data_IF_904486294157
#
_entry.id   IF_904486294157
#
_cell.length_a   1.000
_cell.length_b   1.000
_cell.length_c   1.000
_cell.angle_alpha   90.00
_cell.angle_beta   90.00
_cell.angle_gamma   90.00
#
_symmetry.space_group_name_H-M   'P 1'
#
loop_
_entity.id
_entity.type
_entity.pdbx_description
1 polymer ?
#
# COMPACT_ATOMS: atom_id res chain seq x y z
N UNK A 1 26.76 15.50 -4.39
CA UNK A 1 25.52 14.89 -3.33
C UNK A 1 24.29 13.98 -4.25
N UNK A 2 25.17 13.04 -4.98
CA UNK A 2 24.48 12.26 -5.93
C UNK A 2 24.69 10.60 -5.46
N UNK A 3 25.59 10.33 -4.95
CA UNK A 3 25.78 8.69 -5.29
C UNK A 3 25.09 7.94 -3.96
N UNK A 4 25.05 8.62 -3.10
CA UNK A 4 24.43 8.40 -1.23
C UNK A 4 22.84 8.67 -1.87
N UNK A 5 22.62 9.51 -2.38
CA UNK A 5 21.08 9.75 -2.16
C UNK A 5 20.15 8.59 -3.42
N UNK A 6 21.04 8.27 -4.73
CA UNK A 6 20.82 7.40 -5.57
C UNK A 6 20.43 6.24 -4.65
N UNK A 7 21.83 5.59 -4.05
CA UNK A 7 21.58 4.54 -3.27
C UNK A 7 20.73 4.46 -2.29
N UNK A 8 20.54 5.33 -1.44
CA UNK A 8 19.18 5.68 -0.80
C UNK A 8 18.01 5.17 -1.22
N UNK A 9 18.01 5.96 -2.65
CA UNK A 9 16.23 6.14 -3.24
C UNK A 9 16.22 4.15 -3.85
N UNK A 10 17.60 4.34 -4.74
CA UNK A 10 17.74 2.47 -5.09
C UNK A 10 17.10 1.17 -4.29
N UNK A 11 17.62 1.80 -2.88
CA UNK A 11 17.54 0.70 -1.34
C UNK A 11 16.03 0.42 -1.35
N UNK A 12 15.96 1.87 -0.79
CA UNK A 12 14.08 2.33 -0.53
C UNK A 12 12.76 1.43 -1.42
N UNK A 13 13.72 1.27 -2.99
CA UNK A 13 12.51 0.90 -4.12
C UNK A 13 12.58 -0.30 -4.02
N UNK A 14 13.56 -0.74 -3.92
CA UNK A 14 14.12 -2.63 -3.90
C UNK A 14 13.53 -3.16 -2.87
N UNK A 15 13.31 -2.51 -1.33
CA UNK A 15 12.60 -2.80 -0.35
C UNK A 15 10.53 -2.80 -0.49
N UNK A 16 10.72 -1.80 -1.06
CA UNK A 16 9.09 -1.08 -1.39
C UNK A 16 8.59 -1.89 -3.10
N UNK A 17 9.07 -2.52 -3.92
CA UNK A 17 8.84 -3.60 -4.58
C UNK A 17 8.71 -4.73 -4.08
N UNK A 18 9.49 -5.16 -3.23
CA UNK A 18 8.96 -6.89 -2.33
C UNK A 18 8.06 -6.45 -1.30
N UNK A 19 7.68 -5.48 -0.88
CA UNK A 19 7.16 -5.53 0.25
C UNK A 19 5.45 -5.41 -0.44
N UNK A 20 5.53 -4.33 -1.50
CA UNK A 20 4.17 -4.01 -2.40
C UNK A 20 3.57 -5.30 -3.01
N UNK A 21 4.67 -6.11 -3.35
CA UNK A 21 4.27 -7.71 -4.09
C UNK A 21 3.76 -8.66 -2.88
N UNK A 22 4.13 -8.50 -1.99
CA UNK A 22 3.39 -9.55 -0.87
C UNK A 22 2.44 -8.99 -0.48
N UNK A 23 1.89 -7.61 -0.16
CA UNK A 23 0.65 -7.19 -0.36
C UNK A 23 -0.44 -7.69 -1.43
N UNK A 24 0.08 -7.27 -2.60
CA UNK A 24 -0.47 -8.00 -4.13
C UNK A 24 -0.79 -9.26 -3.58
N UNK A 25 0.23 -9.89 -3.49
CA UNK A 25 0.01 -11.87 -2.66
C UNK A 25 -1.28 -11.72 -1.15
N UNK A 26 -0.62 -10.99 -0.73
CA UNK A 26 -1.97 -11.18 0.44
C UNK A 26 -3.56 -11.14 0.24
N UNK A 27 -3.76 -10.09 -0.58
CA UNK A 27 -4.94 -9.31 -1.44
C UNK A 27 -5.40 -10.43 -1.90
N UNK A 28 -4.52 -11.15 -3.13
CA UNK A 28 -4.70 -11.68 -3.35
C UNK A 28 -5.56 -13.50 -3.27
N UNK A 29 -4.52 -13.84 -1.72
CA UNK A 29 -4.83 -14.70 -0.97
C UNK A 29 -6.13 -14.64 -0.41
N UNK A 30 -6.46 -13.46 -0.22
CA UNK A 30 -8.11 -13.20 0.79
C UNK A 30 -8.95 -13.18 -0.68
N UNK A 31 -8.93 -13.28 -1.89
CA UNK A 31 -9.64 -13.22 -2.91
C UNK A 31 -10.45 -11.56 -3.10
N UNK A 32 -9.58 -10.56 -2.93
CA UNK A 32 -9.62 -9.51 -3.49
C UNK A 32 -9.25 -8.84 -4.50
N UNK A 33 -8.00 -9.69 -4.65
CA UNK A 33 -6.90 -9.26 -5.89
C UNK A 33 -7.06 -10.43 -7.31
N UNK A 34 -7.95 -10.31 -8.60
CA UNK A 34 -7.48 -11.13 -9.98
C UNK A 34 -6.56 -12.32 -9.24
N UNK A 35 -7.36 -13.33 -9.32
CA UNK A 35 -6.21 -14.56 -9.15
C UNK A 35 -4.91 -14.72 -10.30
N UNK A 36 -4.94 -13.72 -11.13
CA UNK A 36 -3.43 -13.70 -11.89
C UNK A 36 -2.76 -13.35 -10.96
N UNK A 37 -2.93 -12.01 -10.28
CA UNK A 37 -2.08 -11.88 -8.91
C UNK A 37 -1.68 -12.90 -7.99
N UNK A 38 -2.12 -13.74 -8.01
CA UNK A 38 -1.65 -15.22 -7.14
C UNK A 38 -0.43 -15.98 -7.41
N UNK A 39 -0.31 -15.29 -9.02
CA UNK A 39 0.74 -16.71 -9.83
C UNK A 39 2.24 -16.33 -9.36
N UNK A 40 2.61 -17.27 -8.35
CA UNK A 40 4.06 -17.66 -7.38
C UNK A 40 5.09 -17.96 -8.55
N UNK A 41 6.23 -16.61 -9.08
CA UNK A 41 7.61 -17.60 -9.84
C UNK A 41 8.37 -18.46 -9.29
N UNK A 42 9.03 -19.37 -9.64
CA UNK A 42 9.99 -20.31 -8.94
C UNK A 42 10.94 -19.49 -7.49
N UNK A 43 11.10 -18.17 -7.25
CA UNK A 43 12.32 -17.71 -6.28
C UNK A 43 11.26 -16.84 -5.31
N UNK A 44 9.78 -17.61 -4.83
CA UNK A 44 8.95 -17.24 -4.31
C UNK A 44 8.58 -15.60 -4.01
N UNK A 45 8.85 -14.84 -5.36
CA UNK A 45 8.56 -13.63 -5.45
C UNK A 45 7.23 -13.48 -6.58
N UNK A 46 6.65 -12.62 -6.19
CA UNK A 46 5.46 -12.60 -6.85
C UNK A 46 5.02 -11.73 -8.23
N UNK A 47 5.48 -11.97 -9.07
CA UNK A 47 6.48 -11.73 -10.27
C UNK A 47 4.96 -10.83 -10.66
N UNK A 48 3.49 -11.13 -10.85
CA UNK A 48 2.56 -10.25 -11.54
C UNK A 48 2.67 -8.72 -10.59
N UNK A 49 2.94 -8.73 -9.62
CA UNK A 49 3.32 -7.39 -8.77
C UNK A 49 4.59 -6.78 -9.33
N UNK A 50 5.58 -7.40 -9.61
CA UNK A 50 7.03 -6.46 -10.17
C UNK A 50 6.67 -6.48 -11.38
N UNK A 51 5.94 -6.98 -12.28
CA UNK A 51 5.83 -6.96 -13.39
C UNK A 51 4.52 -5.22 -14.12
N UNK A 52 3.71 -5.43 -13.14
CA UNK A 52 2.26 -4.24 -12.96
C UNK A 52 3.76 -3.17 -12.40
N UNK A 53 4.48 -3.02 -11.73
CA UNK A 53 5.01 -1.92 -11.07
C UNK A 53 6.40 -1.24 -11.99
N UNK A 54 7.06 -2.34 -12.77
CA UNK A 54 8.05 -2.06 -13.95
C UNK A 54 6.87 -1.14 -15.00
N UNK A 55 5.64 -1.76 -15.24
CA UNK A 55 5.21 -1.28 -16.29
C UNK A 55 4.45 0.36 -15.92
N UNK A 56 4.43 0.34 -14.73
CA UNK A 56 4.13 1.65 -14.14
C UNK A 56 5.27 2.77 -14.37
N UNK A 57 6.71 1.90 -13.85
CA UNK A 57 7.91 2.70 -13.80
C UNK A 57 8.30 3.14 -15.59
N UNK A 58 7.76 2.41 -16.13
CA UNK A 58 8.03 2.61 -17.47
C UNK A 58 7.42 3.79 -17.96
N UNK A 59 6.14 3.45 -17.61
CA UNK A 59 4.87 4.68 -18.36
C UNK A 59 5.15 5.65 -17.73
N UNK A 60 5.96 5.73 -16.07
CA UNK A 60 6.11 7.16 -15.38
C UNK A 60 7.29 7.92 -16.29
N UNK A 61 8.63 7.44 -16.98
CA UNK A 61 9.41 7.16 -17.75
C UNK A 61 9.18 7.60 -19.00
N UNK A 62 8.45 7.38 -19.78
CA UNK A 62 7.73 8.13 -21.01
C UNK A 62 6.70 9.11 -20.89
N UNK A 63 6.29 8.97 -19.46
CA UNK A 63 5.33 10.44 -19.55
C UNK A 63 6.67 11.89 -18.75
N UNK A 64 7.56 11.58 -18.34
CA UNK A 64 8.38 12.02 -18.31
C UNK A 64 9.13 12.66 -18.85
N UNK A 65 9.59 12.20 -20.48
CA UNK A 65 9.76 12.47 -21.50
C UNK A 65 8.87 13.60 -22.12
N UNK A 66 7.65 13.25 -21.81
CA UNK A 66 6.67 14.16 -22.69
C UNK A 66 6.68 15.68 -22.42
N UNK A 67 6.35 15.24 -20.74
CA UNK A 67 6.57 16.94 -20.30
C UNK A 67 7.48 16.82 -18.79
N UNK A 68 8.58 17.26 -18.85
CA UNK A 68 9.51 17.04 -17.73
C UNK A 68 8.99 18.06 -16.71
N UNK A 69 8.74 19.02 -16.87
CA UNK A 69 8.31 19.94 -15.79
C UNK A 69 6.82 19.33 -15.37
N UNK A 70 5.95 18.76 -15.35
CA UNK A 70 4.90 18.78 -14.80
C UNK A 70 4.70 17.29 -14.16
N UNK A 71 4.95 16.23 -14.67
CA UNK A 71 4.94 14.81 -14.54
C UNK A 71 5.51 14.77 -13.24
N UNK A 72 6.54 15.41 -12.24
CA UNK A 72 7.03 15.32 -11.23
C UNK A 72 5.54 15.29 -9.96
N UNK A 73 5.58 16.59 -10.02
CA UNK A 73 4.22 17.35 -9.63
C UNK A 73 3.04 16.53 -9.85
N UNK A 74 2.64 15.70 -11.18
CA UNK A 74 1.51 15.57 -11.19
C UNK A 74 1.40 13.93 -10.59
N UNK A 75 2.82 13.40 -10.58
CA UNK A 75 2.75 12.01 -10.03
C UNK A 75 2.48 12.22 -8.18
N UNK A 76 3.38 13.22 -7.94
CA UNK A 76 3.44 13.45 -6.26
C UNK A 76 2.24 13.84 -5.66
N UNK A 77 1.38 14.86 -6.43
CA UNK A 77 0.07 14.80 -6.14
C UNK A 77 -0.94 13.51 -5.98
N UNK A 78 -0.87 12.59 -7.05
CA UNK A 78 -1.45 10.99 -7.13
C UNK A 78 -1.10 10.48 -6.14
N UNK A 79 0.10 9.99 -5.77
CA UNK A 79 0.66 9.25 -4.74
C UNK A 79 0.03 10.05 -3.56
N UNK A 80 0.34 11.52 -3.45
CA UNK A 80 -0.71 11.70 -2.26
C UNK A 80 -1.78 11.61 -1.50
N UNK A 81 -2.49 11.85 -2.58
CA UNK A 81 -4.04 11.94 -2.68
C UNK A 81 -4.51 10.46 -2.45
N UNK A 82 -3.46 9.49 -2.72
CA UNK A 82 -3.56 7.94 -2.88
C UNK A 82 -3.28 7.50 -1.25
N UNK A 83 -2.13 8.36 -0.76
CA UNK A 83 -1.92 8.29 0.95
C UNK A 83 -3.03 8.31 1.76
N UNK A 84 -3.57 9.58 1.23
CA UNK A 84 -5.10 10.20 1.79
C UNK A 84 -5.94 9.36 1.81
N UNK A 85 -6.23 9.11 0.87
CA UNK A 85 -7.12 8.13 0.80
C UNK A 85 -7.44 6.75 1.70
N UNK A 86 -6.10 6.40 1.59
CA UNK A 86 -5.37 5.16 2.28
C UNK A 86 -6.08 5.03 3.76
N UNK A 87 -5.47 6.26 4.73
CA UNK A 87 -5.29 6.89 5.91
C UNK A 87 -7.04 6.84 5.96
N UNK A 88 -7.83 7.66 5.32
CA UNK A 88 -9.38 7.50 5.62
C UNK A 88 -9.79 6.52 5.52
N UNK A 89 -9.36 5.58 4.52
CA UNK A 89 -10.08 4.38 4.65
C UNK A 89 -9.67 3.18 6.17
N UNK A 90 -8.52 3.63 6.14
CA UNK A 90 -8.00 2.71 7.42
C UNK A 90 -8.99 3.12 8.65
N UNK A 91 -9.11 4.65 8.83
CA UNK A 91 -9.62 5.42 10.09
C UNK A 91 -11.46 4.62 9.71
N UNK A 92 -12.12 4.75 8.73
CA UNK A 92 -13.49 4.16 8.54
C UNK A 92 -13.57 2.91 8.87
N UNK A 93 -12.35 2.31 8.09
CA UNK A 93 -12.72 0.29 8.43
C UNK A 93 -12.31 0.70 10.63
N UNK A 94 -11.56 1.44 10.70
CA UNK A 94 -11.23 1.07 11.93
C UNK A 94 -12.71 1.41 12.97
N UNK A 95 -13.14 2.73 12.53
CA UNK A 95 -14.87 2.93 13.01
C UNK A 95 -15.63 2.22 13.09
N UNK A 96 -15.89 1.45 12.31
CA UNK A 96 -16.82 0.34 11.62
C UNK A 96 -16.43 -0.63 12.73
N UNK A 97 -15.31 -1.28 13.19
CA UNK A 97 -15.53 -2.52 13.80
C UNK A 97 -15.27 -1.79 15.14
N UNK A 98 -15.24 -0.66 15.71
CA UNK A 98 -15.83 0.14 16.64
C UNK A 98 -16.99 -0.39 17.25
N UNK A 99 -17.81 -0.12 16.11
CA UNK A 99 -19.92 0.29 15.97
C UNK A 99 -19.71 -1.64 15.98
N UNK A 100 -18.86 -2.22 15.38
CA UNK A 100 -19.28 -3.91 15.22
C UNK A 100 -19.21 -4.34 16.59
N UNK A 101 -18.07 -4.40 17.27
CA UNK A 101 -17.87 -4.36 18.47
C UNK A 101 -18.82 -3.85 19.92
N UNK A 102 -19.17 -2.94 19.45
CA UNK A 102 -20.12 -2.26 20.52
C UNK A 102 -21.89 -2.93 20.23
N UNK A 103 -22.01 -3.29 18.84
CA UNK A 103 -23.44 -4.02 18.50
C UNK A 103 -22.85 -5.85 18.99
N UNK A 104 -22.13 -6.30 19.42
CA UNK A 104 -21.35 -7.26 20.01
C UNK A 104 -21.60 -8.26 18.71
N UNK A 105 -20.89 -7.68 17.50
CA UNK A 105 -20.86 -8.50 16.79
C UNK A 105 -19.46 -9.23 16.12
N UNK A 106 -18.80 -8.30 16.82
CA UNK A 106 -17.52 -8.77 16.73
C UNK A 106 -16.86 -8.64 17.77
N UNK A 107 -15.61 -9.83 18.22
CA UNK A 107 -14.80 -9.98 18.97
C UNK A 107 -13.83 -8.52 19.71
N UNK A 108 -14.16 -8.45 20.61
CA UNK A 108 -13.46 -7.20 21.21
C UNK A 108 -11.59 -7.15 21.49
N UNK A 109 -10.96 -5.92 20.46
CA UNK A 109 -9.76 -6.19 20.52
C UNK A 109 -9.01 -6.78 21.38
N UNK A 110 -7.49 -7.41 21.14
CA UNK A 110 -7.03 -8.03 22.58
C UNK A 110 -5.97 -6.48 22.67
N UNK A 111 -5.66 -5.70 22.13
CA UNK A 111 -5.18 -4.73 22.15
C UNK A 111 -5.90 -3.15 22.23
N UNK A 112 -6.34 -2.62 23.90
CA UNK A 112 -7.62 -1.30 23.97
C UNK A 112 -6.33 -0.38 23.84
N UNK A 113 -6.43 0.27 23.14
CA UNK A 113 -6.19 2.03 23.13
C UNK A 113 -6.25 2.75 24.73
N UNK A 114 -4.91 3.24 24.61
CA UNK A 114 -4.39 3.66 26.16
C UNK A 114 -5.53 4.76 26.76
N UNK A 115 -5.66 5.57 25.38
CA UNK A 115 -6.58 6.73 25.84
C UNK A 115 -8.14 6.58 26.19
N UNK A 116 -8.65 4.80 25.84
CA UNK A 116 -9.95 5.01 26.15
C UNK A 116 -10.25 4.63 27.78
N UNK A 117 -11.03 5.62 28.19
CA UNK A 117 -11.57 5.54 29.33
C UNK A 117 -12.85 4.62 29.49
N UNK A 118 -12.26 3.67 30.51
CA UNK A 118 -13.47 2.86 30.25
C UNK A 118 -14.82 3.33 31.03
N UNK A 119 -15.51 2.00 30.01
CA UNK A 119 -16.82 2.56 30.19
C UNK A 119 -17.19 1.86 31.73
N UNK A 120 -18.01 3.17 32.60
CA UNK A 120 -18.34 2.56 34.11
C UNK A 120 -19.41 1.38 33.19
N UNK A 121 -19.41 0.39 34.37
CA UNK A 121 -20.64 -0.49 34.07
C UNK A 121 -20.41 -1.95 33.61
#
# INVERSE_FOLDING_TARGET
MNIVVLTAALSSLNSGLYSTGRILRSLSMGGSAPKFMAKMSSQQVPYAGILVTCGIYVLGVILNYLVPSRVFEIVLNIASLGIICSWVFIIVCQMRLRVAIKEGKAKPVSFKMPARRSPPG
#
